data_IF_227468003866
#
_entry.id   IF_227468003866
#
_cell.length_a   1.000
_cell.length_b   1.000
_cell.length_c   1.000
_cell.angle_alpha   90.00
_cell.angle_beta   90.00
_cell.angle_gamma   90.00
#
_symmetry.space_group_name_H-M   'P 1'
#
loop_
_entity.id
_entity.type
_entity.pdbx_description
1 polymer ?
#
# COMPACT_ATOMS: atom_id res chain seq x y z
N UNK A 1 -10.28 -25.01 5.07
CA UNK A 1 -10.94 -24.23 4.57
C UNK A 1 -10.27 -23.69 2.87
N UNK A 2 -10.93 -23.08 2.28
CA UNK A 2 -10.54 -23.30 0.58
C UNK A 2 -9.64 -22.88 0.19
N UNK A 3 -8.61 -23.70 -0.41
CA UNK A 3 -7.07 -22.94 -0.66
C UNK A 3 -7.47 -22.61 -2.30
N UNK A 4 -8.13 -23.47 -2.95
CA UNK A 4 -8.22 -22.48 -3.73
C UNK A 4 -9.31 -21.96 -4.69
N UNK A 5 -9.30 -20.94 -5.65
CA UNK A 5 -10.61 -20.98 -6.10
C UNK A 5 -10.36 -20.73 -8.10
N UNK A 6 -11.85 -20.26 -8.94
CA UNK A 6 -11.55 -20.87 -10.06
C UNK A 6 -11.76 -19.69 -10.62
N UNK A 7 -11.24 -18.97 -11.44
CA UNK A 7 -11.31 -17.67 -11.93
C UNK A 7 -10.86 -17.63 -13.73
N UNK A 8 -11.83 -17.26 -14.66
CA UNK A 8 -12.02 -17.48 -16.09
C UNK A 8 -11.23 -18.81 -16.73
N UNK A 9 -11.53 -19.91 -16.13
CA UNK A 9 -11.33 -21.12 -16.71
C UNK A 9 -9.89 -22.00 -15.43
N UNK A 10 -9.18 -21.00 -15.25
CA UNK A 10 -8.11 -21.28 -14.71
C UNK A 10 -8.61 -21.79 -12.74
N UNK A 11 -7.74 -22.50 -12.04
CA UNK A 11 -8.03 -22.78 -11.30
C UNK A 11 -6.29 -22.03 -10.42
N UNK A 12 -6.80 -21.09 -9.27
CA UNK A 12 -5.73 -20.03 -8.48
C UNK A 12 -5.67 -21.14 -6.87
N UNK A 13 -4.41 -21.14 -6.36
CA UNK A 13 -4.03 -20.90 -4.94
C UNK A 13 -4.63 -19.68 -4.33
N UNK A 14 -5.57 -19.68 -2.95
CA UNK A 14 -5.41 -18.31 -2.32
C UNK A 14 -4.04 -17.63 -2.64
N UNK A 15 -3.31 -16.78 -2.46
CA UNK A 15 -2.27 -15.92 -1.97
C UNK A 15 -2.00 -15.86 -0.42
N UNK A 16 -1.24 -16.20 0.01
CA UNK A 16 -0.68 -15.39 1.28
C UNK A 16 -0.34 -13.72 0.98
N UNK A 17 0.19 -13.15 2.25
CA UNK A 17 1.62 -11.99 1.86
C UNK A 17 2.33 -12.01 1.50
N UNK A 18 2.77 -13.53 1.35
CA UNK A 18 4.77 -13.10 0.75
C UNK A 18 4.45 -14.07 -0.83
N UNK A 19 3.76 -14.20 -1.31
CA UNK A 19 3.20 -14.79 -2.70
C UNK A 19 2.19 -14.14 -3.12
N UNK A 20 1.54 -13.13 -2.43
CA UNK A 20 0.69 -12.15 -3.40
C UNK A 20 1.24 -11.26 -4.87
N UNK A 21 2.60 -11.04 -4.86
CA UNK A 21 3.26 -9.93 -5.99
C UNK A 21 3.42 -11.63 -7.10
N UNK A 22 3.67 -12.87 -6.89
CA UNK A 22 4.21 -13.73 -7.86
C UNK A 22 2.78 -13.91 -8.39
N UNK A 23 1.52 -14.23 -8.18
CA UNK A 23 0.43 -14.24 -8.16
C UNK A 23 -0.54 -13.28 -8.97
N UNK A 24 -0.43 -12.07 -8.56
CA UNK A 24 -0.43 -10.60 -9.69
C UNK A 24 0.06 -10.55 -10.41
N UNK A 25 1.22 -11.30 -10.75
CA UNK A 25 2.09 -11.03 -12.05
C UNK A 25 1.42 -11.85 -13.40
N UNK A 26 1.05 -13.20 -12.55
CA UNK A 26 0.53 -13.96 -12.91
C UNK A 26 -1.15 -13.82 -13.38
N UNK A 27 -2.04 -13.54 -12.93
CA UNK A 27 -3.20 -12.94 -13.52
C UNK A 27 -2.97 -11.83 -14.57
N UNK A 28 -2.04 -11.25 -14.57
CA UNK A 28 -1.58 -9.68 -15.59
C UNK A 28 -1.13 -10.34 -16.87
N UNK A 29 0.19 -11.14 -16.66
CA UNK A 29 0.50 -12.12 -17.74
C UNK A 29 -0.67 -12.85 -18.57
N UNK A 30 -1.44 -13.59 -17.88
CA UNK A 30 -2.78 -14.39 -18.45
C UNK A 30 -3.81 -13.41 -18.76
N UNK A 31 -3.77 -12.19 -19.21
CA UNK A 31 -4.44 -10.68 -19.31
C UNK A 31 -5.53 -10.85 -18.64
N UNK A 32 -5.79 -11.81 -17.53
CA UNK A 32 -6.95 -11.95 -16.36
C UNK A 32 -7.40 -10.30 -15.94
N UNK A 33 -6.50 -9.28 -15.52
CA UNK A 33 -6.33 -7.90 -15.17
C UNK A 33 -6.48 -6.88 -16.11
N UNK A 34 -7.67 -6.22 -15.76
CA UNK A 34 -7.46 -4.72 -17.25
C UNK A 34 -7.01 -3.91 -16.27
N UNK A 35 -6.29 -2.86 -16.54
CA UNK A 35 -6.06 -1.48 -16.36
C UNK A 35 -7.06 -0.47 -16.77
N UNK A 36 -8.16 -0.10 -15.69
CA UNK A 36 -8.57 1.06 -16.21
C UNK A 36 -8.20 2.32 -17.09
N UNK A 37 -8.52 2.87 -17.97
CA UNK A 37 -7.54 4.06 -18.67
C UNK A 37 -7.84 5.44 -17.80
N UNK A 38 -8.89 5.03 -17.04
CA UNK A 38 -8.99 6.43 -16.96
C UNK A 38 -9.00 6.53 -15.05
N UNK A 39 -8.88 5.58 -14.67
CA UNK A 39 -7.71 5.05 -13.10
C UNK A 39 -6.25 5.83 -13.51
N UNK A 40 -6.01 5.18 -14.30
CA UNK A 40 -4.36 5.63 -15.07
C UNK A 40 -4.35 6.57 -15.20
N UNK A 41 -4.82 7.63 -15.63
CA UNK A 41 -5.01 9.04 -16.13
C UNK A 41 -4.80 10.24 -15.28
N UNK A 42 -5.95 9.93 -13.60
CA UNK A 42 -6.55 10.38 -12.67
C UNK A 42 -5.12 10.32 -11.63
N UNK A 43 -4.15 8.85 -11.97
CA UNK A 43 -2.99 9.09 -11.01
C UNK A 43 -1.86 9.45 -11.45
N UNK A 44 -1.98 9.34 -12.77
CA UNK A 44 -0.92 10.63 -13.70
C UNK A 44 -1.44 12.51 -13.21
N UNK A 45 -2.01 12.70 -12.71
CA UNK A 45 -2.88 14.03 -11.80
C UNK A 45 -2.96 14.70 -13.54
N UNK A 46 -3.48 13.89 -14.26
CA UNK A 46 -4.28 14.52 -15.45
C UNK A 46 -5.96 14.70 -15.81
N UNK A 47 -6.30 15.15 -14.38
CA UNK A 47 -8.16 14.50 -14.58
C UNK A 47 -8.74 16.16 -14.37
N UNK A 48 -8.01 16.53 -15.39
CA UNK A 48 -8.63 18.42 -15.64
C UNK A 48 -9.88 19.05 -15.74
N UNK A 49 -10.58 17.93 -16.50
CA UNK A 49 -11.41 18.23 -17.77
C UNK A 49 -13.16 17.77 -16.39
N UNK A 50 -12.48 17.38 -15.23
CA UNK A 50 -14.20 16.77 -14.58
C UNK A 50 -14.15 17.15 -12.92
N UNK A 51 -15.00 17.24 -12.65
CA UNK A 51 -15.37 17.56 -11.22
C UNK A 51 -14.49 16.57 -10.18
N UNK A 52 -14.14 17.09 -8.90
CA UNK A 52 -13.62 15.98 -7.97
C UNK A 52 -14.74 14.93 -7.65
N UNK A 53 -15.90 15.27 -7.93
CA UNK A 53 -17.14 14.38 -7.60
C UNK A 53 -17.06 13.22 -8.31
N UNK A 54 -16.96 13.57 -9.73
CA UNK A 54 -17.37 12.15 -10.66
C UNK A 54 -15.55 11.55 -10.36
N UNK A 55 -14.68 12.06 -10.41
CA UNK A 55 -13.41 11.42 -10.40
C UNK A 55 -13.39 10.34 -8.88
N UNK A 56 -13.61 10.69 -7.99
CA UNK A 56 -13.97 9.70 -6.55
C UNK A 56 -14.96 8.77 -6.92
N UNK A 57 -16.26 9.16 -7.41
CA UNK A 57 -17.39 8.47 -7.80
C UNK A 57 -16.60 7.04 -8.70
N UNK A 58 -16.31 7.55 -10.27
CA UNK A 58 -15.40 6.45 -11.03
C UNK A 58 -14.48 5.96 -10.61
N UNK A 59 -13.56 6.51 -9.78
CA UNK A 59 -12.17 5.88 -8.98
C UNK A 59 -12.38 4.70 -8.17
N UNK A 60 -13.71 4.98 -7.28
CA UNK A 60 -14.01 4.00 -6.62
C UNK A 60 -14.99 3.12 -6.92
N UNK A 61 -16.15 3.34 -8.13
CA UNK A 61 -15.89 2.15 -8.22
C UNK A 61 -15.09 1.38 -9.84
N UNK A 62 -14.11 1.48 -10.21
CA UNK A 62 -13.18 1.05 -10.83
C UNK A 62 -12.22 0.30 -10.32
N UNK A 63 -11.73 0.87 -8.94
CA UNK A 63 -10.88 0.51 -7.77
C UNK A 63 -11.03 -0.51 -6.76
N UNK A 64 -12.46 -0.11 -6.01
CA UNK A 64 -12.69 -0.07 -5.13
C UNK A 64 -12.64 0.38 -3.67
N UNK A 65 -11.48 1.78 -3.81
CA UNK A 65 -10.86 2.46 -3.60
C UNK A 65 -11.08 3.60 -3.51
N UNK A 66 -11.05 4.50 -2.87
CA UNK A 66 -11.04 6.36 -2.97
C UNK A 66 -9.84 6.78 -3.63
N UNK A 67 -9.51 7.69 -4.21
CA UNK A 67 -8.11 8.47 -4.63
C UNK A 67 -7.37 8.84 -3.56
N UNK A 68 -8.08 9.32 -2.20
CA UNK A 68 -7.43 9.82 -1.43
C UNK A 68 -7.16 9.12 -0.80
N UNK A 69 -7.64 7.62 -0.68
CA UNK A 69 -7.13 6.16 0.03
C UNK A 69 -5.74 5.46 -0.52
N UNK A 70 -5.47 5.73 -1.77
CA UNK A 70 -4.68 5.04 -2.48
C UNK A 70 -3.32 6.26 -2.38
N UNK A 71 -3.68 7.23 -2.48
CA UNK A 71 -2.73 8.17 -2.07
C UNK A 71 -2.00 8.42 -0.78
N UNK A 72 -3.31 8.12 0.60
CA UNK A 72 -2.37 7.76 1.93
C UNK A 72 -1.32 6.39 1.91
N UNK A 73 -1.93 5.44 1.09
CA UNK A 73 -1.48 4.45 1.04
C UNK A 73 0.08 4.46 0.08
N UNK A 74 0.19 4.80 -1.14
CA UNK A 74 1.85 4.99 -1.56
C UNK A 74 2.43 6.33 -0.57
N UNK A 75 2.00 6.82 0.30
CA UNK A 75 2.57 7.97 1.18
C UNK A 75 3.21 7.29 2.71
N UNK A 76 2.30 6.14 2.72
CA UNK A 76 3.16 5.28 3.88
C UNK A 76 4.06 4.08 3.61
N UNK A 77 3.91 3.72 2.08
CA UNK A 77 5.14 3.08 1.30
C UNK A 77 6.57 3.97 1.36
N UNK A 78 6.09 5.23 0.81
CA UNK A 78 7.32 6.54 0.54
C UNK A 78 7.89 6.67 2.14
N UNK A 79 7.00 6.69 2.78
CA UNK A 79 7.48 6.79 3.93
C UNK A 79 8.38 5.78 4.70
N UNK A 80 8.14 4.16 4.64
CA UNK A 80 8.45 3.36 4.82
C UNK A 80 9.75 2.56 4.11
N UNK A 81 10.11 3.41 2.88
CA UNK A 81 11.26 3.38 2.24
C UNK A 81 12.20 4.35 2.43
N UNK A 82 11.68 4.88 3.16
CA UNK A 82 12.63 6.33 3.83
C UNK A 82 13.12 5.96 4.85
N UNK A 83 12.37 5.21 5.66
CA UNK A 83 13.00 4.79 7.20
C UNK A 83 13.51 3.66 6.63
N UNK A 84 13.46 2.63 5.65
CA UNK A 84 14.32 1.72 5.44
C UNK A 84 15.66 1.87 5.17
N UNK A 85 16.11 3.52 4.50
CA UNK A 85 17.29 4.38 3.81
C UNK A 85 17.74 4.33 5.24
N UNK A 86 17.53 4.68 6.83
CA UNK A 86 17.79 5.32 7.89
C UNK A 86 17.59 6.43 7.73
N UNK A 87 17.05 7.23 7.32
CA UNK A 87 16.30 8.60 7.44
C UNK A 87 15.50 8.61 8.70
N UNK A 88 15.67 9.74 9.50
CA UNK A 88 15.29 10.25 10.86
C UNK A 88 13.38 10.27 10.82
N UNK A 89 12.88 9.83 11.96
CA UNK A 89 11.47 10.23 11.79
C UNK A 89 11.09 11.42 11.33
N UNK A 90 11.55 12.57 11.77
CA UNK A 90 10.76 14.11 11.46
C UNK A 90 11.61 14.32 10.04
N UNK A 91 12.60 14.19 9.25
CA UNK A 91 12.69 14.10 7.94
C UNK A 91 11.93 13.50 6.68
N UNK A 92 11.24 12.01 7.53
CA UNK A 92 10.53 11.49 6.69
C UNK A 92 8.86 11.62 7.06
N UNK A 93 8.59 12.35 7.77
CA UNK A 93 7.25 13.21 8.03
C UNK A 93 7.16 14.01 7.45
N UNK A 94 8.13 14.72 7.21
CA UNK A 94 7.89 15.96 6.24
C UNK A 94 8.32 15.74 4.80
N UNK A 95 9.04 14.78 4.46
CA UNK A 95 9.38 14.61 3.05
C UNK A 95 8.40 13.86 2.66
N UNK A 96 7.81 12.92 3.24
CA UNK A 96 6.56 11.79 2.86
C UNK A 96 5.29 12.88 2.96
N UNK A 97 5.26 14.13 3.48
CA UNK A 97 4.28 14.88 3.53
C UNK A 97 3.06 15.16 4.25
N UNK A 98 3.41 14.19 5.83
CA UNK A 98 2.67 14.45 6.93
C UNK A 98 2.67 16.00 7.63
N UNK A 99 1.71 15.86 8.40
CA UNK A 99 2.03 17.30 9.17
C UNK A 99 2.65 17.08 10.29
N UNK A 100 2.93 16.29 10.98
CA UNK A 100 3.58 15.37 11.68
C UNK A 100 3.66 14.08 12.06
N UNK A 101 5.21 13.80 12.83
CA UNK A 101 5.69 12.50 12.97
C UNK A 101 4.14 11.39 13.71
N UNK A 102 3.36 11.87 14.19
CA UNK A 102 2.24 11.62 14.96
C UNK A 102 1.18 10.81 13.88
N UNK A 103 0.71 11.75 13.17
CA UNK A 103 -0.16 11.48 11.84
C UNK A 103 0.85 10.31 10.90
N UNK A 104 1.84 10.42 11.19
CA UNK A 104 2.68 9.50 10.07
C UNK A 104 2.79 7.93 10.75
N UNK A 105 3.06 7.92 11.82
CA UNK A 105 2.77 6.79 12.45
C UNK A 105 1.61 6.16 12.46
N UNK A 106 0.60 7.00 12.96
CA UNK A 106 -1.01 6.21 12.94
C UNK A 106 -1.31 5.93 11.26
N UNK A 107 -0.67 6.37 10.35
CA UNK A 107 -0.63 5.86 9.02
C UNK A 107 -0.32 4.67 8.78
N UNK A 108 1.40 4.95 8.73
CA UNK A 108 1.96 3.33 9.06
C UNK A 108 1.63 2.27 9.62
N UNK A 109 0.73 2.45 10.98
CA UNK A 109 0.23 1.17 11.68
C UNK A 109 -1.02 0.86 11.12
N UNK A 110 -1.53 1.82 9.82
CA UNK A 110 -2.91 1.69 9.74
C UNK A 110 -2.94 0.61 8.09
N UNK A 111 -1.81 1.37 7.19
CA UNK A 111 -1.47 0.70 5.83
C UNK A 111 -0.70 -0.19 5.81
N UNK A 112 0.86 -0.31 6.47
CA UNK A 112 1.63 -1.37 6.76
C UNK A 112 1.82 -2.61 7.68
N UNK A 113 1.43 -1.95 8.88
CA UNK A 113 0.70 -3.04 9.84
C UNK A 113 1.47 -3.15 11.15
N UNK A 114 2.50 -2.14 10.76
CA UNK A 114 4.33 -1.74 11.52
C UNK A 114 4.03 -0.77 11.55
N UNK A 115 4.91 -0.04 13.08
CA UNK A 115 5.81 1.57 12.93
C UNK A 115 7.47 0.87 13.62
N UNK A 116 8.06 1.74 13.02
CA UNK A 116 9.30 1.92 14.06
C UNK A 116 9.17 2.72 14.97
N UNK A 117 9.71 2.51 16.62
CA UNK A 117 8.82 2.84 17.61
C UNK A 117 9.31 3.89 18.25
N UNK A 118 8.58 4.55 18.61
CA UNK A 118 8.44 5.93 19.29
C UNK A 118 9.90 6.23 19.45
N UNK A 119 9.87 5.28 20.70
CA UNK A 119 11.37 4.97 21.42
C UNK A 119 12.76 5.34 21.07
N UNK A 120 12.77 5.28 19.83
CA UNK A 120 13.93 5.74 19.40
C UNK A 120 14.27 6.75 19.01
N UNK A 121 14.59 7.59 20.51
CA UNK A 121 15.29 8.66 20.64
C UNK A 121 16.46 9.00 20.48
N UNK A 122 17.28 8.07 19.73
CA UNK A 122 18.54 8.23 19.58
C UNK A 122 19.48 7.35 18.36
N UNK A 123 20.09 8.03 17.49
CA UNK A 123 21.23 7.96 17.09
C UNK A 123 21.28 6.14 16.22
N UNK A 124 20.84 5.51 16.64
CA UNK A 124 21.34 4.29 16.08
C UNK A 124 19.85 3.68 15.10
N UNK A 125 20.28 3.26 13.86
CA UNK A 125 19.51 2.67 12.89
C UNK A 125 18.14 2.15 13.18
N UNK A 126 17.32 2.59 12.73
CA UNK A 126 15.82 2.31 12.76
C UNK A 126 15.67 0.41 12.53
N UNK A 127 15.41 0.10 13.64
CA UNK A 127 15.23 -1.28 13.43
C UNK A 127 13.43 -1.57 13.31
N UNK A 128 13.33 -1.97 11.92
CA UNK A 128 12.22 -1.81 11.52
C UNK A 128 11.92 -3.70 12.15
N UNK A 129 11.05 -3.44 13.33
CA UNK A 129 10.44 -4.39 14.22
C UNK A 129 9.31 -5.28 12.99
N UNK A 130 9.85 -5.97 11.72
CA UNK A 130 8.82 -7.27 11.62
C UNK A 130 7.91 -7.78 12.91
N UNK A 131 7.09 -8.03 12.70
CA UNK A 131 5.91 -8.67 13.69
C UNK A 131 6.20 -9.97 13.57
N UNK A 132 7.30 -10.79 14.27
CA UNK A 132 7.39 -12.16 14.12
C UNK A 132 6.61 -12.91 14.96
N UNK A 133 5.19 -12.76 14.73
CA UNK A 133 3.70 -13.36 15.80
C UNK A 133 3.09 -13.49 14.86
N UNK A 134 3.55 -14.29 13.28
CA UNK A 134 3.30 -15.49 12.71
C UNK A 134 4.24 -16.88 12.37
N UNK A 135 4.87 -17.36 13.56
CA UNK A 135 5.30 -18.53 13.95
C UNK A 135 5.41 -18.91 15.01
N UNK A 136 3.85 -19.70 15.48
CA UNK A 136 3.46 -20.33 16.29
C UNK A 136 3.04 -21.60 15.62
N UNK A 137 3.85 -22.48 15.45
CA UNK A 137 3.41 -23.93 15.51
C UNK A 137 1.67 -24.32 15.19
N UNK A 138 1.65 -25.54 14.73
CA UNK A 138 1.11 -26.60 14.70
C UNK A 138 0.71 -27.46 13.82
#
# INVERSE_FOLDING_TARGET
AKTSFSFAGSSFQIPDYDDVEAFIDKLVREHLLVSDPFVREVLRGHSQEMSLRTVRRRFLFATGLTHKRLAQIERAHQATALLEQGTSLLDVAYQAGYADQAHMTRALKRFIGYTPHSDCTSRERVKICRNSSISTQA
#
